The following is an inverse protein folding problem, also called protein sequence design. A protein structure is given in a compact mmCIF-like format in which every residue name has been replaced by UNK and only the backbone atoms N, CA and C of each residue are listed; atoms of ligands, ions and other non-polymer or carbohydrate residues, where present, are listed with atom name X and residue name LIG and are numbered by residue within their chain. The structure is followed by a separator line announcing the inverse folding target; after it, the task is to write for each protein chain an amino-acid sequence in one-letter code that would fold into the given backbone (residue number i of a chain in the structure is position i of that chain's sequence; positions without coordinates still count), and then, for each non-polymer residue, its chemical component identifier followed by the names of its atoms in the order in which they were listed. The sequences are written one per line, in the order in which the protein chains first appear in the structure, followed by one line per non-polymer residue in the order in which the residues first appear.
data_IF_514688775229
#
_entry.id   IF_514688775229
#
_cell.length_a   1.000
_cell.length_b   1.000
_cell.length_c   1.000
_cell.angle_alpha   90.00
_cell.angle_beta   90.00
_cell.angle_gamma   90.00
#
_symmetry.space_group_name_H-M   'P 1'
#
loop_
_entity.id
_entity.type
_entity.pdbx_description
1 polymer ?
#
# COMPACT_ATOMS: atom_id res chain seq x y z
N UNK A 1 -19.11 -3.89 33.24
CA UNK A 1 -18.34 -4.60 32.82
C UNK A 1 -17.55 -3.87 31.07
N UNK A 2 -16.95 -2.97 31.56
CA UNK A 2 -16.46 -2.27 29.68
C UNK A 2 -15.20 -2.76 29.57
N UNK A 3 -15.54 -3.59 27.75
CA UNK A 3 -14.36 -4.16 27.27
C UNK A 3 -13.60 -2.94 26.55
N UNK A 4 -12.59 -2.28 26.68
CA UNK A 4 -11.79 -1.72 26.46
C UNK A 4 -11.40 -2.36 25.08
N UNK A 5 -11.67 -1.67 24.08
CA UNK A 5 -11.21 -2.64 22.14
C UNK A 5 -9.59 -1.82 22.16
N UNK A 6 -8.93 -2.26 22.40
CA UNK A 6 -7.26 -1.50 22.17
C UNK A 6 -7.01 -1.75 20.69
N UNK A 7 -6.68 -1.29 19.91
CA UNK A 7 -6.80 -1.46 18.33
C UNK A 7 -5.28 -1.77 18.46
N UNK A 8 -4.76 -2.55 17.87
CA UNK A 8 -3.11 -2.98 17.84
C UNK A 8 -3.20 -3.64 16.52
N UNK A 9 -1.78 -2.82 15.88
CA UNK A 9 -1.00 -2.97 14.70
C UNK A 9 -0.44 -4.87 14.74
N UNK A 10 -0.19 -5.46 13.95
CA UNK A 10 0.22 -6.96 13.83
C UNK A 10 0.93 -6.99 12.56
N UNK A 11 2.21 -7.27 12.17
CA UNK A 11 3.26 -7.79 11.41
C UNK A 11 2.84 -8.96 11.16
N UNK A 12 3.05 -9.53 10.20
CA UNK A 12 2.71 -10.77 9.89
C UNK A 12 3.75 -11.07 9.15
N UNK A 13 4.48 -12.39 9.13
CA UNK A 13 5.10 -12.82 8.27
C UNK A 13 4.67 -14.10 8.04
N UNK A 14 4.65 -14.28 6.38
CA UNK A 14 4.96 -15.63 6.05
C UNK A 14 6.60 -16.38 6.12
N UNK A 15 6.22 -17.81 6.55
CA UNK A 15 7.21 -18.45 6.55
C UNK A 15 7.81 -18.86 5.07
N UNK A 16 8.48 -18.12 4.09
CA UNK A 16 9.12 -18.80 2.65
C UNK A 16 9.36 -20.03 2.70
N UNK A 17 9.61 -20.57 3.59
CA UNK A 17 9.92 -22.18 3.50
C UNK A 17 8.56 -23.14 3.60
N UNK A 18 7.47 -22.53 4.03
CA UNK A 18 6.36 -23.40 4.01
C UNK A 18 5.49 -22.82 3.82
N UNK A 19 4.90 -21.85 3.10
CA UNK A 19 3.88 -20.60 3.13
C UNK A 19 3.24 -20.56 4.19
N UNK A 20 3.38 -20.98 5.71
CA UNK A 20 1.98 -21.49 6.72
C UNK A 20 2.36 -19.55 7.11
N UNK A 21 1.50 -19.29 7.18
CA UNK A 21 0.69 -18.07 7.58
C UNK A 21 0.52 -18.06 9.46
N UNK A 22 1.30 -17.11 10.29
CA UNK A 22 0.21 -17.19 11.78
C UNK A 22 -0.89 -17.15 11.95
N UNK A 23 -1.10 -18.08 12.99
CA UNK A 23 -2.79 -17.99 12.57
C UNK A 23 -3.22 -16.85 13.98
N UNK A 24 -3.22 -15.47 13.12
CA UNK A 24 -3.93 -14.36 14.41
C UNK A 24 -5.38 -14.64 13.57
N UNK A 25 -6.35 -14.98 14.60
CA UNK A 25 -7.47 -14.69 15.00
C UNK A 25 -8.05 -13.36 14.95
N UNK A 26 -7.37 -12.30 14.57
CA UNK A 26 -7.64 -10.64 14.61
C UNK A 26 -7.86 -10.28 13.73
N UNK A 27 -7.90 -10.86 12.75
CA UNK A 27 -7.44 -9.93 11.09
C UNK A 27 -8.46 -9.68 10.55
N UNK A 28 -9.55 -10.18 10.82
CA UNK A 28 -11.14 -9.79 10.43
C UNK A 28 -11.29 -8.45 10.46
N UNK A 29 -11.18 -8.09 11.49
CA UNK A 29 -11.59 -6.57 11.82
C UNK A 29 -10.47 -5.82 11.40
N UNK A 30 -9.25 -5.77 10.94
CA UNK A 30 -7.99 -4.81 10.57
C UNK A 30 -8.89 -4.33 9.31
N UNK A 31 -8.61 -2.57 9.34
CA UNK A 31 -9.53 -2.24 8.34
C UNK A 31 -7.97 -1.68 7.45
N UNK A 32 -7.10 -2.08 7.58
CA UNK A 32 -5.94 -1.37 7.08
C UNK A 32 -4.84 -2.89 7.43
N UNK A 33 -3.93 -2.71 5.90
CA UNK A 33 -2.82 -3.65 6.14
C UNK A 33 -1.74 -3.00 5.35
N UNK A 34 -0.49 -2.70 6.28
CA UNK A 34 1.04 -2.10 6.23
C UNK A 34 1.62 -3.30 5.94
N UNK A 35 2.40 -3.27 4.29
CA UNK A 35 3.39 -4.12 3.70
C UNK A 35 4.73 -3.15 3.13
N UNK A 36 5.52 -4.29 3.31
CA UNK A 36 6.41 -3.55 2.95
C UNK A 36 6.81 -3.36 1.29
N UNK A 37 7.09 -2.58 0.91
CA UNK A 37 6.96 -2.25 -0.78
C UNK A 37 7.37 -3.21 -1.63
N UNK A 38 8.17 -3.88 -2.24
CA UNK A 38 8.84 -4.54 -2.76
C UNK A 38 7.36 -5.82 -3.13
N UNK A 39 7.42 -6.08 -1.96
CA UNK A 39 6.24 -7.20 -2.05
C UNK A 39 4.68 -6.78 -2.39
N UNK A 40 4.60 -5.79 -3.21
CA UNK A 40 3.15 -4.66 -3.17
C UNK A 40 3.07 -5.17 -4.89
N UNK A 41 2.04 -5.47 -5.42
CA UNK A 41 1.75 -5.67 -6.64
C UNK A 41 -0.10 -5.52 -6.64
N UNK A 42 -0.39 -5.26 -7.98
CA UNK A 42 -1.80 -5.11 -8.74
C UNK A 42 -2.70 -6.04 -8.41
N UNK A 43 -2.07 -7.27 -7.96
CA UNK A 43 -2.98 -8.46 -7.50
C UNK A 43 -3.07 -8.46 -5.86
N UNK A 44 -1.96 -7.98 -4.81
CA UNK A 44 -2.36 -8.00 -3.85
C UNK A 44 -2.79 -6.94 -3.71
N UNK A 45 -2.71 -5.63 -3.98
CA UNK A 45 -4.00 -4.51 -3.68
C UNK A 45 -5.52 -4.67 -4.01
N UNK A 46 -5.50 -5.41 -5.14
CA UNK A 46 -7.37 -5.70 -5.91
C UNK A 46 -7.50 -6.84 -4.81
N UNK A 47 -6.97 -8.01 -4.64
CA UNK A 47 -7.38 -8.95 -3.26
C UNK A 47 -7.57 -7.96 -1.81
N UNK A 48 -6.98 -7.19 -1.46
CA UNK A 48 -7.17 -6.47 -0.26
C UNK A 48 -8.37 -5.65 -0.21
N UNK A 49 -8.55 -4.78 -1.82
CA UNK A 49 -9.20 -3.55 -1.51
C UNK A 49 -10.80 -4.48 -1.84
N UNK A 50 -11.12 -5.68 -2.94
CA UNK A 50 -11.93 -6.42 -2.38
C UNK A 50 -12.39 -6.85 -1.21
N UNK A 51 -11.71 -6.81 -0.37
CA UNK A 51 -11.97 -7.20 1.23
C UNK A 51 -12.35 -5.88 1.85
N UNK A 52 -12.63 -5.08 1.68
CA UNK A 52 -12.50 -3.56 1.94
C UNK A 52 -11.61 -3.36 3.00
N UNK A 53 -10.14 -4.07 2.37
CA UNK A 53 -8.77 -2.94 3.50
C UNK A 53 -8.19 -2.11 2.59
N UNK A 54 -7.66 -1.12 3.10
CA UNK A 54 -6.43 -0.26 2.83
C UNK A 54 -5.37 -0.48 2.52
N UNK A 55 -4.33 -0.38 1.89
CA UNK A 55 -3.33 -1.17 1.72
C UNK A 55 -2.39 0.63 1.86
N UNK A 56 -1.41 0.03 3.27
CA UNK A 56 -0.52 1.01 3.39
C UNK A 56 1.15 0.94 3.01
N UNK A 57 1.41 1.24 1.63
CA UNK A 57 2.96 0.70 1.64
C UNK A 57 4.01 1.27 2.72
N UNK A 58 5.30 0.39 2.98
CA UNK A 58 6.09 1.04 4.12
C UNK A 58 7.71 0.33 3.91
N UNK A 59 8.44 1.33 4.51
CA UNK A 59 8.88 2.38 4.19
C UNK A 59 9.41 3.20 2.60
N UNK A 60 9.09 3.80 1.91
CA UNK A 60 9.00 3.74 0.81
C UNK A 60 9.65 5.56 0.73
N UNK A 61 10.76 5.28 0.15
CA UNK A 61 12.16 6.46 0.32
C UNK A 61 12.87 6.93 -0.76
N UNK A 62 12.51 6.17 -2.00
CA UNK A 62 13.06 6.06 -3.34
C UNK A 62 11.85 6.64 -4.12
N UNK A 63 12.01 7.66 -4.94
CA UNK A 63 11.04 8.08 -6.30
C UNK A 63 10.83 6.56 -6.84
N UNK A 64 11.02 6.11 -7.57
CA UNK A 64 11.13 5.16 -8.65
C UNK A 64 10.14 4.36 -7.56
N UNK A 65 9.99 3.71 -6.67
CA UNK A 65 9.12 2.85 -5.42
C UNK A 65 7.90 3.93 -5.10
N UNK A 66 8.16 5.43 -5.33
CA UNK A 66 7.24 5.90 -4.48
C UNK A 66 6.26 5.99 -6.42
N UNK A 67 7.10 6.40 -6.95
CA UNK A 67 5.98 6.28 -8.54
C UNK A 67 5.31 5.05 -8.94
N UNK A 68 6.12 4.01 -8.47
CA UNK A 68 5.16 2.39 -8.51
C UNK A 68 4.29 2.43 -7.33
N UNK A 69 4.15 2.67 -6.43
CA UNK A 69 3.07 2.41 -5.25
C UNK A 69 1.78 3.57 -5.74
N UNK A 70 1.94 4.66 -6.41
CA UNK A 70 0.94 5.35 -6.62
C UNK A 70 0.04 4.83 -8.36
N UNK A 71 0.90 3.93 -9.04
CA UNK A 71 0.28 3.14 -9.99
C UNK A 71 0.04 1.92 -9.72
N UNK A 72 0.27 1.13 -8.48
CA UNK A 72 -0.48 -0.17 -8.01
C UNK A 72 -1.37 0.51 -7.07
N UNK A 73 -1.83 1.50 -7.35
CA UNK A 73 -2.85 2.11 -6.44
C UNK A 73 -2.92 1.82 -5.24
N UNK A 74 -1.56 2.43 -4.30
CA UNK A 74 -1.91 2.22 -2.40
C UNK A 74 -2.66 2.99 -2.21
N UNK A 75 -2.82 2.82 -0.59
CA UNK A 75 -4.24 3.74 -0.34
C UNK A 75 -3.32 4.57 0.72
N UNK A 76 -1.98 4.81 1.08
CA UNK A 76 -1.05 5.50 1.35
C UNK A 76 0.45 5.04 1.60
N UNK A 77 1.44 6.28 1.53
CA UNK A 77 2.63 5.55 1.41
C UNK A 77 3.47 6.20 2.51
N UNK A 78 4.12 5.26 3.84
CA UNK A 78 4.76 5.48 4.86
C UNK A 78 6.29 6.13 4.13
N UNK A 79 6.92 7.29 4.61
CA UNK A 79 8.10 7.53 3.83
C UNK A 79 8.87 8.79 5.50
N UNK A 80 10.00 8.37 5.01
CA UNK A 80 10.97 9.59 6.03
C UNK A 80 11.14 10.87 4.69
N UNK A 81 10.99 10.96 4.21
CA UNK A 81 10.99 11.33 2.11
C UNK A 81 9.65 12.35 2.39
N UNK A 82 8.72 12.65 2.88
CA UNK A 82 7.46 13.42 2.20
C UNK A 82 7.34 14.70 1.30
N UNK A 83 8.51 15.62 1.30
CA UNK A 83 8.51 16.51 0.07
C UNK A 83 8.88 15.56 -1.02
N UNK A 84 9.63 14.79 -1.19
CA UNK A 84 9.92 13.59 -2.00
C UNK A 84 8.76 13.18 -2.81
N UNK A 85 7.88 12.73 -2.10
CA UNK A 85 6.60 11.79 -2.36
C UNK A 85 5.79 12.93 -3.12
N UNK A 86 5.83 14.35 -2.21
CA UNK A 86 4.83 15.70 -2.84
C UNK A 86 5.06 15.47 -4.60
N UNK A 87 5.99 15.90 -4.37
CA UNK A 87 6.95 16.14 -5.96
C UNK A 87 6.88 14.87 -7.24
N UNK A 88 6.96 13.50 -6.97
CA UNK A 88 6.19 12.67 -7.53
C UNK A 88 4.81 12.34 -7.61
N UNK A 89 3.92 12.82 -6.63
CA UNK A 89 2.91 12.64 -7.18
C UNK A 89 2.18 13.80 -8.27
N UNK A 90 3.05 14.85 -8.51
CA UNK A 90 3.14 16.11 -8.94
C UNK A 90 3.20 15.59 -10.19
N UNK A 91 4.16 14.99 -10.44
CA UNK A 91 4.90 14.31 -11.60
C UNK A 91 3.94 13.06 -12.52
N UNK A 92 3.40 12.66 -11.82
CA UNK A 92 2.26 11.55 -12.54
C UNK A 92 1.09 11.81 -12.38
N UNK A 93 0.90 12.59 -11.87
CA UNK A 93 -0.52 13.96 -12.26
C UNK A 93 -0.14 14.24 -13.25
N UNK A 94 0.47 14.92 -13.66
CA UNK A 94 1.39 15.94 -15.62
C UNK A 94 1.37 15.35 -16.24
N UNK A 95 2.49 13.73 -15.99
CA UNK A 95 2.38 12.75 -17.10
C UNK A 95 1.09 12.56 -17.46
N UNK A 96 0.28 11.66 -16.93
CA UNK A 96 -1.43 11.39 -16.66
C UNK A 96 -2.19 12.20 -18.02
N UNK A 97 -1.51 13.90 -17.57
CA UNK A 97 -1.96 14.60 -18.74
C UNK A 97 -1.75 15.11 -20.06
N UNK A 98 -0.67 14.96 -19.83
CA UNK A 98 0.00 14.48 -21.07
C UNK A 98 -0.24 13.75 -21.78
N UNK A 99 -0.40 12.32 -21.47
CA UNK A 99 -0.69 11.06 -22.35
C UNK A 99 -2.06 11.12 -22.63
N UNK A 100 -3.13 11.71 -22.02
CA UNK A 100 -4.30 12.21 -22.34
C UNK A 100 -4.81 12.69 -23.34
N UNK A 101 -4.12 14.02 -23.78
CA UNK A 101 -3.76 14.55 -24.71
C UNK A 101 -3.79 13.78 -25.85
N UNK A 102 -2.67 13.38 -26.31
CA UNK A 102 -2.22 12.78 -27.38
C UNK A 102 -2.64 11.57 -27.73
N UNK A 103 -4.16 10.91 -27.69
CA UNK A 103 -4.88 10.41 -27.61
C UNK A 103 -5.59 10.90 -29.14
N UNK A 104 -5.32 12.16 -29.48
CA UNK A 104 -6.26 13.17 -30.26
C UNK A 104 -5.32 13.20 -31.55
N UNK A 105 -5.19 12.09 -32.62
CA UNK A 105 -4.14 12.62 -34.06
C UNK A 105 -4.61 11.38 -34.15
#
# INVERSE_FOLDING_TARGET
MVVIVVKVGYIVMIDPSTGTRMKLLRMRGAGVVGVYHPLIDEKLVKILHARNKKVYAWTVDEGEWMKRMLLEHVDAVVTSNPALLQRVMQDVRTQCFEEGFSLAS
#
